data_IF_370431276967
#
_entry.id   IF_370431276967
#
_cell.length_a   1.000
_cell.length_b   1.000
_cell.length_c   1.000
_cell.angle_alpha   90.00
_cell.angle_beta   90.00
_cell.angle_gamma   90.00
#
_symmetry.space_group_name_H-M   'P 1'
#
loop_
_entity.id
_entity.type
_entity.pdbx_description
1 polymer ?
#
# COMPACT_ATOMS: atom_id res chain seq x y z
N UNK A 1 -5.47 36.67 5.23
CA UNK A 1 -4.64 36.25 6.15
C UNK A 1 -4.55 34.71 5.25
N UNK A 2 -6.05 34.35 4.56
CA UNK A 2 -6.38 33.31 3.73
C UNK A 2 -5.31 32.88 2.17
N UNK A 3 -4.50 33.83 2.18
CA UNK A 3 -3.59 33.44 0.92
C UNK A 3 -2.12 33.58 1.24
N UNK A 4 -2.23 33.65 2.40
CA UNK A 4 -0.47 33.03 3.37
C UNK A 4 -0.53 31.47 3.45
N UNK A 5 -1.61 31.24 3.86
CA UNK A 5 -1.65 29.54 4.04
C UNK A 5 -2.01 28.48 2.75
N UNK A 6 -2.60 29.46 1.47
CA UNK A 6 -2.44 29.10 0.29
C UNK A 6 -1.07 28.84 -0.33
N UNK A 7 -0.33 29.72 -0.03
CA UNK A 7 1.20 29.82 -0.53
C UNK A 7 1.77 28.51 0.25
N UNK A 8 1.42 28.18 1.32
CA UNK A 8 2.37 27.49 2.76
C UNK A 8 1.86 26.06 2.17
N UNK A 9 0.83 26.02 1.99
CA UNK A 9 0.07 24.51 1.40
C UNK A 9 0.31 24.23 -0.13
N UNK A 10 0.42 25.43 -1.02
CA UNK A 10 1.77 25.04 -2.06
C UNK A 10 3.41 24.75 -2.09
N UNK A 11 3.85 25.28 -0.82
CA UNK A 11 5.01 25.07 -0.63
C UNK A 11 5.12 23.83 0.01
N UNK A 12 4.57 23.16 0.84
CA UNK A 12 4.56 21.71 1.34
C UNK A 12 3.96 20.86 0.06
N UNK A 13 3.26 21.36 -0.68
CA UNK A 13 3.35 20.28 -2.22
C UNK A 13 4.45 20.01 -2.78
N UNK A 14 5.48 21.20 -2.92
CA UNK A 14 6.59 21.95 -3.60
C UNK A 14 7.74 21.05 -2.95
N UNK A 15 7.43 20.30 -1.62
CA UNK A 15 8.53 19.89 -0.77
C UNK A 15 8.56 18.34 -1.29
N UNK A 16 7.22 17.86 -1.86
CA UNK A 16 6.76 16.47 -2.00
C UNK A 16 7.41 16.13 -3.34
N UNK A 17 8.73 16.40 -3.60
CA UNK A 17 9.88 16.25 -4.59
C UNK A 17 10.14 14.58 -3.85
N UNK A 18 10.14 14.86 -2.86
CA UNK A 18 10.66 13.33 -2.08
C UNK A 18 9.23 12.80 -2.58
N UNK A 19 9.65 11.14 -2.64
CA UNK A 19 8.50 10.16 -2.98
C UNK A 19 7.91 10.17 -1.50
N UNK A 20 6.35 11.14 -2.11
CA UNK A 20 5.54 10.90 -1.18
C UNK A 20 4.49 10.17 -0.45
N UNK A 21 5.33 8.91 -0.91
CA UNK A 21 5.04 7.61 0.32
C UNK A 21 5.70 7.41 1.15
N UNK A 22 6.92 8.08 0.84
CA UNK A 22 7.63 7.90 2.43
C UNK A 22 7.42 9.21 3.41
N UNK A 23 7.13 10.28 2.72
CA UNK A 23 6.37 10.95 3.67
C UNK A 23 5.53 10.58 4.47
N UNK A 24 4.11 10.04 3.89
CA UNK A 24 2.72 9.59 4.23
C UNK A 24 3.42 8.32 5.47
N UNK A 25 3.84 7.63 4.77
CA UNK A 25 4.81 6.44 5.96
C UNK A 25 4.85 7.22 7.07
N UNK A 26 6.19 7.68 6.95
CA UNK A 26 6.95 8.28 8.54
C UNK A 26 5.77 9.12 9.13
N UNK A 27 5.34 10.16 8.70
CA UNK A 27 3.86 10.39 9.32
C UNK A 27 2.98 9.83 9.86
N UNK A 28 2.69 8.59 8.80
CA UNK A 28 1.47 8.00 9.81
C UNK A 28 2.35 7.32 10.91
N UNK A 29 3.17 6.24 11.25
CA UNK A 29 4.05 6.14 11.82
C UNK A 29 4.31 6.94 13.22
N UNK A 30 4.68 8.08 13.04
CA UNK A 30 4.80 8.88 14.17
C UNK A 30 3.67 9.59 14.57
N UNK A 31 2.29 9.43 14.00
CA UNK A 31 1.22 10.09 14.61
C UNK A 31 0.60 8.70 15.53
N UNK A 32 0.70 7.34 15.13
CA UNK A 32 0.33 6.28 15.89
C UNK A 32 0.99 6.13 17.06
N UNK A 33 2.46 6.36 16.97
CA UNK A 33 3.32 6.45 17.88
C UNK A 33 2.74 7.18 19.03
N UNK A 34 2.33 8.33 18.34
CA UNK A 34 2.18 9.65 19.69
C UNK A 34 0.46 9.37 20.19
N UNK A 35 -0.50 8.64 19.39
CA UNK A 35 -1.49 8.17 20.01
C UNK A 35 -1.71 7.37 21.01
N UNK A 36 -0.72 6.41 21.28
CA UNK A 36 0.17 5.29 21.94
C UNK A 36 0.33 6.16 22.91
N UNK A 37 0.95 7.18 22.91
CA UNK A 37 1.97 8.00 24.50
C UNK A 37 0.21 8.53 24.88
N UNK A 38 -0.77 9.08 24.35
CA UNK A 38 -1.92 9.64 25.04
C UNK A 38 -2.03 9.17 26.10
N UNK A 39 -2.82 7.86 26.50
CA UNK A 39 -3.16 6.86 27.69
C UNK A 39 -1.76 7.37 29.01
N UNK A 40 -0.45 7.40 28.35
CA UNK A 40 0.45 7.61 29.39
C UNK A 40 0.32 8.79 29.80
N UNK A 41 0.37 9.95 28.68
CA UNK A 41 -0.07 11.66 29.33
C UNK A 41 -1.29 11.77 29.99
N UNK A 42 -2.32 10.84 30.28
CA UNK A 42 -3.12 11.44 31.16
C UNK A 42 -3.58 11.34 32.66
N UNK A 43 -1.97 11.38 33.11
CA UNK A 43 -1.31 11.40 34.32
C UNK A 43 -1.25 12.49 34.84
N UNK A 44 -1.08 13.57 33.34
CA UNK A 44 -0.20 14.93 33.76
C UNK A 44 -0.82 15.43 32.76
N UNK A 45 -2.14 16.49 32.78
CA UNK A 45 -2.74 17.96 32.73
C UNK A 45 -2.02 18.52 31.63
N UNK A 46 -0.60 19.20 32.04
CA UNK A 46 0.32 19.41 31.36
C UNK A 46 1.41 19.78 29.75
N UNK A 47 1.12 17.89 29.66
CA UNK A 47 1.63 16.94 27.91
C UNK A 47 0.78 16.45 27.82
N UNK A 48 -0.50 16.54 27.98
CA UNK A 48 -2.06 16.59 27.36
C UNK A 48 -1.97 17.31 26.19
N UNK A 49 -2.09 18.58 26.52
CA UNK A 49 -2.12 19.75 25.52
C UNK A 49 -1.34 19.80 24.28
N UNK A 50 0.25 20.00 24.66
CA UNK A 50 0.79 20.07 23.52
C UNK A 50 0.91 18.90 22.61
N UNK A 51 0.57 17.50 23.30
CA UNK A 51 0.62 15.88 22.55
C UNK A 51 -0.50 16.09 21.39
N UNK A 52 -1.77 16.50 22.38
CA UNK A 52 -3.12 16.92 21.09
C UNK A 52 -3.05 17.86 19.96
N UNK A 53 -2.19 18.84 19.94
CA UNK A 53 -2.08 19.93 19.57
C UNK A 53 -1.09 18.90 18.14
N UNK A 54 -0.01 18.37 18.48
CA UNK A 54 1.38 17.57 17.75
C UNK A 54 0.18 16.62 16.96
N UNK A 55 -0.54 15.84 17.68
CA UNK A 55 -1.58 14.68 16.56
C UNK A 55 -2.47 15.30 16.13
N UNK A 56 -2.94 16.05 16.46
CA UNK A 56 -3.74 17.19 15.31
C UNK A 56 -3.48 17.29 14.10
N UNK A 57 -2.12 17.92 13.98
CA UNK A 57 -1.19 18.41 12.96
C UNK A 57 -0.85 17.55 12.12
N UNK A 58 -0.56 16.33 12.71
CA UNK A 58 0.16 14.77 11.67
C UNK A 58 -0.84 14.44 11.27
N UNK A 59 -2.24 14.42 11.80
CA UNK A 59 -3.60 14.14 11.17
C UNK A 59 -3.93 15.18 10.21
N UNK A 60 -3.73 15.96 10.31
CA UNK A 60 -4.03 17.19 9.23
C UNK A 60 -2.89 17.05 8.11
N UNK A 61 -2.03 16.87 8.23
CA UNK A 61 -0.88 16.85 6.95
C UNK A 61 -1.62 14.73 5.99
N UNK A 62 -1.40 14.21 7.11
CA UNK A 62 -1.82 12.78 6.46
C UNK A 62 -2.76 12.96 5.65
N UNK A 63 -4.20 13.26 5.49
CA UNK A 63 -5.52 13.79 5.29
C UNK A 63 -5.40 14.95 3.73
N UNK A 64 -4.01 15.72 3.98
CA UNK A 64 -3.46 16.27 3.23
C UNK A 64 -2.52 15.51 1.93
N UNK A 65 -2.47 14.64 2.13
CA UNK A 65 -1.56 13.85 1.47
C UNK A 65 -2.11 12.54 0.46
N UNK A 66 -3.35 12.62 1.35
CA UNK A 66 -4.38 11.20 0.80
C UNK A 66 -4.63 11.27 -0.78
N UNK A 67 -5.02 12.41 -0.85
CA UNK A 67 -5.47 12.52 -2.55
C UNK A 67 -4.21 12.83 -3.86
N UNK A 68 -3.04 13.18 -2.58
CA UNK A 68 -2.03 13.35 -3.31
C UNK A 68 -1.45 11.67 -3.91
N UNK A 69 -1.47 11.09 -2.87
CA UNK A 69 -1.09 9.81 -3.17
C UNK A 69 -2.28 8.82 -3.87
N UNK A 70 -3.68 9.33 -4.03
CA UNK A 70 -4.37 8.87 -4.57
C UNK A 70 -4.29 9.05 -6.07
N UNK A 71 -3.93 10.05 -6.24
CA UNK A 71 -3.71 10.46 -8.16
C UNK A 71 -2.52 9.72 -8.48
N UNK A 72 -1.54 9.50 -7.87
CA UNK A 72 -0.09 8.75 -7.81
C UNK A 72 -0.71 7.54 -8.18
N UNK A 73 -1.17 6.81 -7.42
CA UNK A 73 -1.86 5.55 -7.69
C UNK A 73 -3.08 5.23 -8.66
N UNK A 74 -4.45 5.69 -8.89
CA UNK A 74 -5.42 5.48 -9.60
C UNK A 74 -5.50 6.23 -11.17
N UNK A 75 -3.81 7.35 -11.29
CA UNK A 75 -3.63 8.13 -12.07
C UNK A 75 -5.22 9.35 -12.73
N UNK A 76 -4.56 10.19 -12.99
CA UNK A 76 -5.40 11.74 -13.76
C UNK A 76 -6.88 11.42 -13.59
N UNK A 77 -6.97 10.04 -14.69
CA UNK A 77 -8.07 10.17 -15.33
C UNK A 77 -9.13 9.35 -14.44
N UNK A 78 -9.30 8.95 -13.49
CA UNK A 78 -10.57 8.12 -12.48
C UNK A 78 -9.67 8.65 -11.35
N UNK A 79 -8.83 9.49 -10.70
CA UNK A 79 -9.08 10.29 -9.43
C UNK A 79 -9.88 10.42 -8.79
N UNK A 80 -11.10 11.05 -8.99
CA UNK A 80 -11.95 11.35 -8.44
C UNK A 80 -12.95 10.21 -7.96
N UNK A 81 -13.32 9.67 -9.24
CA UNK A 81 -14.24 8.40 -8.78
C UNK A 81 -13.67 7.48 -7.68
N UNK A 82 -12.08 7.13 -7.85
CA UNK A 82 -11.37 6.55 -6.53
C UNK A 82 -11.62 6.76 -5.15
N UNK A 83 -11.21 8.39 -5.18
CA UNK A 83 -11.42 9.17 -4.05
C UNK A 83 -12.50 9.69 -3.42
N UNK A 84 -13.83 9.16 -4.35
CA UNK A 84 -14.98 9.78 -3.91
C UNK A 84 -15.26 8.30 -3.40
N UNK A 85 -14.86 6.84 -3.81
CA UNK A 85 -15.15 5.27 -3.51
C UNK A 85 -14.25 5.35 -2.03
N UNK A 86 -12.93 6.18 -2.00
CA UNK A 86 -12.52 6.16 -0.65
C UNK A 86 -13.13 7.17 0.45
N UNK A 87 -13.73 7.74 0.04
CA UNK A 87 -14.34 8.47 1.26
C UNK A 87 -15.52 8.40 1.72
N UNK A 88 -16.36 7.51 0.74
CA UNK A 88 -17.42 6.43 1.31
C UNK A 88 -17.06 6.16 2.30
N UNK A 89 -16.20 4.71 2.06
CA UNK A 89 -15.65 4.12 3.09
C UNK A 89 -15.01 4.72 4.61
N UNK A 90 -14.70 6.06 4.24
CA UNK A 90 -14.24 6.99 5.57
C UNK A 90 -15.57 7.30 6.09
N UNK A 91 -16.54 7.59 5.07
CA UNK A 91 -17.97 8.03 5.89
C UNK A 91 -18.73 6.90 6.71
N UNK A 92 -18.50 5.47 5.99
CA UNK A 92 -19.20 4.56 7.20
C UNK A 92 -18.07 4.20 8.08
N UNK A 93 -16.81 4.36 8.20
CA UNK A 93 -15.57 4.10 9.40
C UNK A 93 -16.48 5.01 10.73
N UNK A 94 -16.51 6.87 10.42
CA UNK A 94 -16.79 7.64 10.76
C UNK A 94 -18.47 7.44 11.89
N UNK A 95 -19.25 6.69 10.70
CA UNK A 95 -20.92 6.59 11.41
C UNK A 95 -20.57 5.15 12.61
N UNK A 96 -19.05 4.50 12.18
CA UNK A 96 -18.96 3.11 13.51
C UNK A 96 -18.22 3.61 14.36
N UNK A 97 -17.28 4.60 14.42
CA UNK A 97 -16.53 4.96 14.72
C UNK A 97 -17.06 5.33 16.77
N UNK A 98 -18.10 6.19 16.58
CA UNK A 98 -19.13 6.43 17.80
C UNK A 98 -19.71 5.20 18.43
N UNK A 99 -20.56 4.12 17.92
CA UNK A 99 -21.07 2.93 18.33
C UNK A 99 -20.02 2.06 18.96
N UNK A 100 -18.90 2.02 17.77
CA UNK A 100 -17.75 1.19 18.43
C UNK A 100 -16.78 1.74 19.33
N UNK A 101 -16.66 2.64 19.42
CA UNK A 101 -16.42 3.17 20.87
C UNK A 101 -17.32 3.57 22.29
N UNK A 102 -18.70 3.58 22.31
CA UNK A 102 -19.35 3.24 23.19
C UNK A 102 -19.62 1.74 23.65
N UNK A 103 -19.67 1.09 23.14
CA UNK A 103 -19.42 -0.10 22.91
C UNK A 103 -17.95 -1.08 23.62
N UNK A 104 -17.28 -0.42 23.24
CA UNK A 104 -15.78 -0.57 24.12
C UNK A 104 -15.62 -0.29 25.47
N UNK A 105 -16.10 1.01 25.35
CA UNK A 105 -16.33 2.01 26.61
C UNK A 105 -17.11 1.08 27.65
N UNK A 106 -18.12 0.49 27.33
CA UNK A 106 -19.24 -0.35 28.21
C UNK A 106 -18.45 -1.49 28.78
N UNK A 107 -17.86 -2.39 27.57
CA UNK A 107 -17.45 -3.18 28.01
C UNK A 107 -15.71 -3.20 29.03
N UNK A 108 -14.88 -2.52 28.71
CA UNK A 108 -13.24 -2.35 29.63
C UNK A 108 -13.91 -1.56 30.54
N UNK A 109 -15.03 -0.90 31.22
CA UNK A 109 -14.99 -0.29 32.24
C UNK A 109 -14.05 1.14 32.48
N UNK A 110 -12.84 1.27 31.70
CA UNK A 110 -11.82 2.09 31.58
C UNK A 110 -11.11 2.00 30.52
N UNK A 111 -11.32 3.38 30.90
CA UNK A 111 -10.67 4.40 28.91
C UNK A 111 -9.55 4.06 28.47
N UNK A 112 -8.62 3.65 29.10
CA UNK A 112 -7.08 3.71 28.89
C UNK A 112 -6.76 2.44 27.95
N UNK A 113 -7.45 1.56 28.16
CA UNK A 113 -7.85 0.47 27.10
C UNK A 113 -8.24 0.18 26.12
N UNK A 114 -9.02 0.97 25.81
CA UNK A 114 -9.53 1.19 24.27
C UNK A 114 -8.45 2.51 23.60
N UNK A 115 -7.93 3.30 24.44
CA UNK A 115 -7.18 4.38 23.49
C UNK A 115 -5.99 3.72 23.24
N UNK A 116 -5.51 2.59 23.84
CA UNK A 116 -4.60 1.29 23.33
C UNK A 116 -4.90 0.56 22.47
N UNK A 117 -5.90 0.15 21.94
CA UNK A 117 -6.66 -0.61 21.17
C UNK A 117 -6.45 0.10 19.89
N UNK A 118 -6.90 1.50 20.34
CA UNK A 118 -7.56 2.42 18.81
C UNK A 118 -5.64 2.50 18.59
N UNK A 119 -4.76 3.05 19.28
CA UNK A 119 -3.01 3.05 19.10
C UNK A 119 -2.47 1.54 18.17
N UNK A 120 -3.02 0.80 18.58
CA UNK A 120 -2.34 -0.65 18.24
C UNK A 120 -2.68 -0.67 16.46
N UNK A 121 -4.28 -0.47 16.40
CA UNK A 121 -4.93 -0.30 15.43
C UNK A 121 -4.26 0.66 14.30
N UNK A 122 -4.22 1.72 14.73
CA UNK A 122 -3.46 2.96 14.10
C UNK A 122 -1.94 2.22 13.48
N UNK A 123 -1.16 1.70 14.80
CA UNK A 123 0.27 1.39 14.66
C UNK A 123 0.52 0.23 13.45
N UNK A 124 -0.30 -0.46 13.36
CA UNK A 124 0.08 -1.85 12.86
C UNK A 124 -0.36 -1.59 11.38
N UNK A 125 -1.19 -0.84 10.78
CA UNK A 125 -0.93 -0.27 9.21
C UNK A 125 0.22 0.49 9.16
N UNK A 126 0.66 0.97 9.89
CA UNK A 126 1.39 2.12 10.14
C UNK A 126 2.71 1.52 9.47
N UNK A 127 3.11 0.37 10.36
CA UNK A 127 4.40 -0.53 10.84
C UNK A 127 4.43 -1.24 9.12
N UNK A 128 3.08 -1.48 8.44
CA UNK A 128 2.80 -2.53 7.42
C UNK A 128 3.48 -1.55 6.47
N UNK A 129 3.34 -0.30 6.27
CA UNK A 129 3.19 0.78 4.98
C UNK A 129 4.97 0.78 5.06
N UNK A 130 5.57 0.55 6.33
CA UNK A 130 6.98 0.88 6.41
C UNK A 130 7.47 -0.71 6.05
N UNK A 131 6.88 -1.12 5.31
CA UNK A 131 7.24 -2.63 4.87
C UNK A 131 7.14 -2.50 3.55
N UNK A 132 6.38 -1.61 2.86
CA UNK A 132 6.06 -1.18 1.51
C UNK A 132 7.18 -1.56 0.56
N UNK A 133 8.23 -0.55 1.00
CA UNK A 133 9.12 -0.04 0.32
C UNK A 133 10.40 -1.33 -0.25
N UNK A 134 10.02 -2.95 1.42
CA UNK A 134 10.65 -3.78 0.72
C UNK A 134 9.83 -4.65 0.34
N UNK A 135 8.97 -4.48 0.04
CA UNK A 135 7.71 -5.43 -0.63
C UNK A 135 7.98 -4.57 -2.16
N UNK A 136 7.73 -3.62 -2.33
CA UNK A 136 7.65 -3.39 -3.96
C UNK A 136 9.57 -4.44 -4.51
N UNK A 137 10.87 -3.92 -3.65
CA UNK A 137 11.59 -4.81 -4.28
C UNK A 137 11.08 -5.90 -4.59
N UNK A 138 10.55 -6.69 -3.26
CA UNK A 138 10.28 -7.98 -3.39
C UNK A 138 8.90 -8.83 -5.11
N UNK A 139 7.92 -6.99 -4.91
CA UNK A 139 7.21 -7.45 -5.95
C UNK A 139 7.58 -7.35 -7.30
N UNK A 140 8.81 -6.19 -7.83
CA UNK A 140 9.69 -6.32 -8.48
C UNK A 140 10.01 -7.52 -9.18
N UNK A 141 10.75 -8.21 -7.98
CA UNK A 141 11.52 -9.63 -8.66
C UNK A 141 10.10 -10.46 -9.06
N UNK A 142 8.93 -10.52 -7.77
CA UNK A 142 8.09 -11.77 -8.14
C UNK A 142 6.79 -11.07 -9.70
N UNK A 143 7.54 -9.98 -9.97
CA UNK A 143 6.33 -9.45 -11.29
C UNK A 143 7.39 -9.95 -12.35
N UNK A 144 8.67 -10.06 -12.18
CA UNK A 144 9.72 -10.45 -13.09
C UNK A 144 9.70 -11.66 -13.34
N UNK A 145 9.28 -12.20 -12.70
CA UNK A 145 8.63 -13.80 -12.34
C UNK A 145 7.90 -13.99 -13.28
N UNK A 146 6.66 -13.06 -13.23
CA UNK A 146 5.36 -13.81 -13.70
C UNK A 146 5.33 -12.45 -15.44
N UNK A 147 6.19 -11.84 -15.81
CA UNK A 147 6.54 -11.43 -16.87
C UNK A 147 7.44 -12.73 -18.10
N UNK A 148 7.71 -13.10 -17.41
CA UNK A 148 8.21 -14.35 -17.50
C UNK A 148 7.33 -15.76 -18.01
N UNK A 149 6.89 -15.78 -16.95
CA UNK A 149 5.47 -16.71 -17.35
C UNK A 149 4.98 -16.68 -18.65
N UNK A 150 3.95 -15.36 -18.17
CA UNK A 150 3.12 -15.07 -19.20
C UNK A 150 3.87 -14.93 -20.96
N UNK A 151 5.16 -14.50 -21.06
CA UNK A 151 6.34 -14.65 -22.35
C UNK A 151 6.27 -16.04 -22.67
N UNK A 152 6.44 -17.65 -21.94
CA UNK A 152 6.99 -18.49 -22.14
C UNK A 152 5.81 -18.82 -22.61
N UNK A 153 4.81 -19.01 -22.08
CA UNK A 153 3.25 -19.75 -22.56
C UNK A 153 2.96 -18.92 -23.51
N UNK A 154 3.19 -17.79 -23.94
CA UNK A 154 2.27 -17.27 -25.36
C UNK A 154 3.51 -17.93 -26.52
N UNK A 155 4.84 -17.83 -26.04
CA UNK A 155 5.92 -18.82 -26.91
C UNK A 155 5.70 -20.32 -26.96
N UNK A 156 4.59 -20.91 -26.20
CA UNK A 156 4.48 -21.73 -26.62
C UNK A 156 3.34 -21.95 -27.11
N UNK A 157 2.05 -20.93 -26.84
CA UNK A 157 0.88 -21.43 -27.96
C UNK A 157 1.07 -20.50 -29.22
N UNK A 158 2.39 -20.11 -29.57
CA UNK A 158 2.65 -19.89 -30.76
C UNK A 158 3.12 -20.99 -31.74
N UNK A 159 3.97 -22.08 -30.86
CA UNK A 159 4.49 -23.94 -31.35
C UNK A 159 3.71 -25.10 -31.38
N UNK A 160 2.71 -24.30 -30.95
CA UNK A 160 1.43 -25.89 -31.06
C UNK A 160 0.19 -25.19 -32.03
N UNK A 161 0.40 -26.09 -33.47
CA UNK A 161 -0.74 -26.33 -34.35
C UNK A 161 -0.09 -26.33 -35.49
N UNK A 162 1.40 -27.28 -36.01
CA UNK A 162 0.65 -27.86 -37.16
C UNK A 162 1.01 -29.48 -37.05
N UNK A 163 -0.41 -30.15 -36.82
CA UNK A 163 -0.44 -31.57 -36.94
C UNK A 163 -0.11 -32.00 -38.00
N UNK A 164 0.79 -32.46 -37.91
CA UNK A 164 1.88 -33.64 -38.55
C UNK A 164 0.68 -34.97 -38.59
N UNK A 165 0.48 -35.62 -39.74
CA UNK A 165 -0.34 -36.75 -39.97
C UNK A 165 0.14 -37.81 -39.90
N UNK A 166 -0.04 -39.03 -39.88
CA UNK A 166 0.51 -40.30 -39.38
C UNK A 166 1.32 -41.38 -40.92
N UNK A 167 2.80 -40.80 -40.31
CA UNK A 167 3.29 -41.35 -42.10
C UNK A 167 4.56 -42.93 -41.20
N UNK A 168 3.35 -44.00 -41.35
CA UNK A 168 3.68 -45.57 -41.29
C UNK A 168 5.15 -45.51 -41.59
N UNK A 169 5.85 -46.63 -40.85
CA UNK A 169 7.10 -47.46 -40.79
C UNK A 169 6.93 -48.54 -42.02
N UNK A 170 8.15 -48.05 -42.60
CA UNK A 170 8.61 -48.81 -43.93
C UNK A 170 10.01 -49.23 -43.37
N UNK A 171 10.15 -50.40 -43.12
CA UNK A 171 11.88 -50.99 -42.63
C UNK A 171 12.01 -51.65 -44.26
N UNK A 172 13.22 -50.64 -45.15
CA UNK A 172 13.90 -51.56 -45.89
C UNK A 172 15.22 -50.87 -46.09
N UNK A 173 16.16 -50.90 -45.49
CA UNK A 173 17.64 -51.61 -46.67
C UNK A 173 17.88 -50.97 -47.45
N UNK A 174 19.29 -50.96 -47.42
CA UNK A 174 20.07 -50.05 -48.49
C UNK A 174 21.46 -49.28 -48.15
N UNK A 175 22.18 -50.01 -47.74
CA UNK A 175 23.65 -49.68 -48.59
C UNK A 175 24.30 -48.74 -48.30
N UNK A 176 25.11 -48.09 -47.71
CA UNK A 176 27.06 -47.75 -47.97
C UNK A 176 27.50 -46.88 -46.86
N UNK A 177 27.97 -47.62 -45.96
CA UNK A 177 28.95 -46.98 -44.89
C UNK A 177 30.42 -47.47 -45.86
N UNK A 178 30.75 -46.05 -46.69
CA UNK A 178 31.97 -45.70 -46.79
C UNK A 178 32.69 -44.78 -45.80
N UNK A 179 34.23 -45.70 -45.49
CA UNK A 179 35.16 -45.00 -45.19
C UNK A 179 36.03 -45.69 -44.21
N UNK A 180 36.96 -46.38 -45.28
CA UNK A 180 38.68 -46.44 -44.67
C UNK A 180 38.97 -46.20 -43.28
N UNK A 181 39.60 -46.92 -42.69
CA UNK A 181 41.02 -46.80 -41.99
C UNK A 181 41.25 -47.69 -41.30
N UNK A 182 42.81 -47.93 -41.90
CA UNK A 182 43.53 -48.87 -40.99
C UNK A 182 43.67 -50.06 -40.19
#
# INVERSE_FOLDING_TARGET
>A
MTVNLFIFLRLVMSLLWISPLYIYATSLCIAGLSQLLIPYAMISYSFLMPLMVFTGFLQCAQEVLMPILCIKFAGTQNFANAYGMLLLCQGISSLLGPPTLGFIADLYKSYDRTYYAIGIGTALPALLLFTMPLVQKCYKIILAESKQKKTNTLVTASNGDIPAPPTINNSHSGTMANINNK
#
